data_IF_013172292444
#
_entry.id   IF_013172292444
#
_cell.length_a   1.000
_cell.length_b   1.000
_cell.length_c   1.000
_cell.angle_alpha   90.00
_cell.angle_beta   90.00
_cell.angle_gamma   90.00
#
_symmetry.space_group_name_H-M   'P 1'
#
loop_
_entity.id
_entity.type
_entity.pdbx_description
1 polymer ?
#
# COMPACT_ATOMS: atom_id res chain seq x y z
N UNK A 1 9.39 11.24 -21.80
CA UNK A 1 8.48 11.72 -20.56
C UNK A 1 7.13 11.08 -19.98
N UNK A 2 6.88 10.55 -18.76
CA UNK A 2 5.76 9.83 -18.37
C UNK A 2 4.36 10.46 -19.00
N UNK A 3 3.63 9.89 -19.09
CA UNK A 3 2.24 10.59 -19.31
C UNK A 3 1.99 10.54 -18.54
N UNK A 4 1.43 11.55 -17.30
CA UNK A 4 0.85 11.88 -16.09
C UNK A 4 -0.91 11.14 -16.57
N UNK A 5 -1.45 10.68 -15.24
CA UNK A 5 -2.96 9.91 -15.35
C UNK A 5 -3.73 11.50 -15.09
N UNK A 6 -5.06 11.83 -15.71
CA UNK A 6 -5.80 12.21 -15.61
C UNK A 6 -6.18 12.49 -13.83
N UNK A 7 -7.23 12.92 -13.65
CA UNK A 7 -7.58 12.63 -12.25
C UNK A 7 -9.19 11.78 -12.27
N UNK A 8 -9.57 11.92 -13.67
CA UNK A 8 -10.75 10.49 -13.49
C UNK A 8 -10.30 9.02 -14.14
N UNK A 9 -9.42 9.27 -14.84
CA UNK A 9 -7.99 8.11 -15.08
C UNK A 9 -7.46 7.63 -13.12
N UNK A 10 -6.88 8.09 -12.27
CA UNK A 10 -6.47 8.39 -10.97
C UNK A 10 -7.06 7.27 -10.60
N UNK A 11 -9.11 8.09 -10.37
CA UNK A 11 -9.62 7.67 -9.19
C UNK A 11 -9.79 6.08 -9.85
N UNK A 12 -10.07 6.13 -11.54
CA UNK A 12 -10.58 4.67 -11.65
C UNK A 12 -9.43 3.87 -11.80
N UNK A 13 -7.98 4.05 -11.54
CA UNK A 13 -7.10 2.93 -11.05
C UNK A 13 -7.19 2.51 -9.83
N UNK A 14 -7.33 4.13 -8.80
CA UNK A 14 -7.75 3.08 -7.93
C UNK A 14 -8.67 2.47 -7.25
N UNK A 15 -9.87 2.79 -8.21
CA UNK A 15 -10.82 1.75 -8.38
C UNK A 15 -10.70 0.38 -9.15
N UNK A 16 -9.54 0.00 -9.43
CA UNK A 16 -8.74 -1.28 -9.97
C UNK A 16 -8.84 -1.56 -11.38
N UNK A 17 -9.38 -0.06 -12.15
CA UNK A 17 -9.16 0.10 -13.55
C UNK A 17 -7.53 0.07 -14.36
N UNK A 18 -7.71 -0.52 -15.39
CA UNK A 18 -6.12 0.12 -16.05
C UNK A 18 -6.19 0.95 -16.64
N UNK A 19 -4.98 1.49 -16.51
CA UNK A 19 -3.92 2.47 -17.22
C UNK A 19 -3.71 2.26 -18.55
N UNK A 20 -3.88 2.89 -20.01
CA UNK A 20 -3.07 2.83 -21.48
C UNK A 20 -1.66 2.99 -20.98
N UNK A 21 -1.54 1.92 -21.63
CA UNK A 21 -0.31 1.34 -22.29
C UNK A 21 1.00 2.42 -22.07
N UNK A 22 0.74 3.59 -22.56
CA UNK A 22 1.33 4.63 -22.61
C UNK A 22 1.57 5.39 -20.99
N UNK A 23 1.05 5.04 -19.92
CA UNK A 23 1.12 5.52 -18.53
C UNK A 23 1.81 4.05 -17.75
N UNK A 24 2.41 3.23 -18.28
CA UNK A 24 2.76 2.34 -17.87
C UNK A 24 4.16 2.33 -16.92
N UNK A 25 4.81 3.68 -17.32
CA UNK A 25 6.11 4.04 -16.48
C UNK A 25 6.02 4.94 -15.10
N UNK A 26 4.40 5.56 -15.31
CA UNK A 26 3.80 5.96 -14.14
C UNK A 26 3.37 4.74 -13.25
N UNK A 27 2.91 3.60 -13.66
CA UNK A 27 2.22 2.47 -13.04
C UNK A 27 3.30 2.00 -12.33
N UNK A 28 4.15 1.74 -12.75
CA UNK A 28 5.68 1.25 -12.17
C UNK A 28 5.98 1.96 -11.06
N UNK A 29 6.35 3.33 -10.96
CA UNK A 29 6.66 4.36 -10.25
C UNK A 29 5.56 4.37 -9.35
N UNK A 30 4.58 4.35 -9.65
CA UNK A 30 3.33 4.22 -8.42
C UNK A 30 3.40 2.79 -6.98
N UNK A 31 3.37 1.83 -8.14
CA UNK A 31 3.72 0.07 -7.52
C UNK A 31 5.14 -0.12 -6.95
N UNK A 32 6.27 0.26 -7.56
CA UNK A 32 7.49 -0.37 -7.00
C UNK A 32 8.13 1.15 -6.54
N UNK A 33 7.91 2.33 -6.63
CA UNK A 33 8.96 3.20 -6.49
C UNK A 33 8.59 3.67 -4.94
N UNK A 34 9.23 4.95 -4.52
CA UNK A 34 9.45 5.25 -3.13
C UNK A 34 8.25 5.18 -2.38
N UNK A 35 7.63 4.75 -1.72
CA UNK A 35 6.55 4.96 -0.43
C UNK A 35 5.45 4.59 -1.13
N UNK A 36 5.46 3.42 -2.17
CA UNK A 36 4.54 3.00 -3.06
C UNK A 36 3.55 2.33 -1.85
N UNK A 37 4.33 1.46 -0.82
CA UNK A 37 3.78 0.86 0.47
C UNK A 37 3.12 1.56 1.21
N UNK A 38 3.31 3.66 1.51
CA UNK A 38 2.62 4.10 2.17
C UNK A 38 1.44 4.82 1.65
N UNK A 39 1.54 4.71 -0.30
CA UNK A 39 0.28 4.91 -0.66
C UNK A 39 -0.64 4.03 -0.57
N UNK A 40 -0.46 2.43 -1.11
CA UNK A 40 -1.39 1.93 -1.00
C UNK A 40 -2.15 1.52 0.39
N UNK A 41 -1.62 1.98 1.25
CA UNK A 41 -2.30 1.53 2.90
C UNK A 41 -2.90 3.00 3.07
N UNK A 42 -2.57 4.07 3.12
CA UNK A 42 -3.61 5.38 2.58
C UNK A 42 -4.80 5.35 2.16
N UNK A 43 -4.39 4.95 0.85
CA UNK A 43 -5.72 5.00 -0.57
C UNK A 43 -6.59 3.58 0.20
N UNK A 44 -6.46 2.58 1.28
CA UNK A 44 -7.30 1.48 1.75
C UNK A 44 -7.88 2.41 3.14
N UNK A 45 -6.95 2.42 3.82
CA UNK A 45 -7.02 2.79 5.20
C UNK A 45 -7.69 4.20 5.60
N UNK A 46 -7.48 5.24 4.79
CA UNK A 46 -7.96 6.86 5.00
C UNK A 46 -9.26 6.70 4.40
N UNK A 47 -9.97 6.15 3.81
CA UNK A 47 -11.21 6.78 3.26
C UNK A 47 -12.06 5.81 4.34
N UNK A 48 -12.01 4.64 5.19
CA UNK A 48 -12.67 3.67 6.22
C UNK A 48 -12.56 4.92 7.63
N UNK A 49 -11.65 5.65 7.49
CA UNK A 49 -11.53 6.59 9.03
C UNK A 49 -13.16 7.60 9.15
N UNK A 50 -13.94 8.17 8.07
CA UNK A 50 -14.75 8.34 8.37
C UNK A 50 -16.03 7.84 9.17
N UNK A 51 -16.14 6.63 8.09
CA UNK A 51 -16.64 5.86 8.37
C UNK A 51 -16.71 5.00 10.17
N UNK A 52 -15.37 4.94 10.46
CA UNK A 52 -15.55 4.21 12.09
C UNK A 52 -15.79 5.62 13.18
N UNK A 53 -15.43 6.75 12.05
CA UNK A 53 -15.67 7.96 12.99
C UNK A 53 -17.23 8.02 13.41
N UNK A 54 -18.27 7.29 12.77
CA UNK A 54 -19.76 7.19 13.15
C UNK A 54 -19.83 6.76 14.57
N UNK A 55 -18.81 5.76 14.76
CA UNK A 55 -18.72 4.94 16.04
C UNK A 55 -18.85 6.07 17.36
N UNK A 56 -18.34 7.27 16.76
CA UNK A 56 -18.21 8.23 17.75
C UNK A 56 -19.52 9.59 18.51
N UNK A 57 -20.38 9.10 17.37
CA UNK A 57 -21.91 9.89 17.34
C UNK A 57 -22.68 8.91 18.15
N UNK A 58 -22.52 7.62 18.66
CA UNK A 58 -23.18 6.93 19.74
C UNK A 58 -23.42 7.25 20.63
N UNK A 59 -24.40 7.23 21.98
CA UNK A 59 -24.70 7.80 22.79
C UNK A 59 -23.57 6.55 24.18
N UNK A 60 -22.67 7.36 24.44
CA UNK A 60 -22.09 6.44 25.46
C UNK A 60 -20.50 7.30 25.33
N UNK A 61 -19.57 6.82 26.29
CA UNK A 61 -18.51 7.33 26.66
C UNK A 61 -17.26 7.51 25.31
N UNK A 62 -16.85 8.66 25.11
CA UNK A 62 -15.94 8.46 23.79
C UNK A 62 -15.22 7.33 23.67
N UNK A 63 -14.84 7.38 25.02
CA UNK A 63 -13.28 5.62 25.14
C UNK A 63 -14.22 4.69 24.38
N UNK A 64 -15.35 4.29 24.47
CA UNK A 64 -16.38 3.17 23.87
C UNK A 64 -16.15 3.36 22.68
N UNK A 65 -16.61 4.38 21.99
CA UNK A 65 -16.62 4.53 20.41
C UNK A 65 -15.04 4.33 20.20
N UNK A 66 -14.18 5.16 20.57
CA UNK A 66 -12.19 4.68 20.08
C UNK A 66 -12.27 3.23 20.44
N UNK A 67 -12.61 2.54 21.37
CA UNK A 67 -12.56 1.02 21.52
C UNK A 67 -12.87 0.05 19.89
N UNK A 68 -14.39 0.33 20.14
CA UNK A 68 -14.87 -0.14 18.99
C UNK A 68 -14.07 0.53 17.42
N UNK A 69 -13.76 1.46 17.19
CA UNK A 69 -12.92 1.47 16.17
C UNK A 69 -11.51 0.87 16.09
N UNK A 70 -10.90 0.81 17.28
CA UNK A 70 -9.69 0.47 17.14
C UNK A 70 -9.76 -0.91 17.12
N UNK A 71 -11.08 -1.93 17.27
CA UNK A 71 -11.16 -3.06 17.57
C UNK A 71 -11.34 -3.64 16.07
N UNK A 72 -12.28 -2.79 14.85
CA UNK A 72 -12.23 -2.51 13.55
C UNK A 72 -10.58 -2.77 12.80
N UNK A 73 -10.55 -1.64 13.19
CA UNK A 73 -9.26 -0.89 12.24
C UNK A 73 -7.88 -1.87 12.27
N UNK A 74 -7.42 -2.30 13.70
CA UNK A 74 -6.59 -3.01 13.62
C UNK A 74 -6.64 -4.40 12.89
N UNK A 75 -7.24 -5.39 13.11
CA UNK A 75 -7.20 -6.69 11.96
C UNK A 75 -7.14 -5.54 10.31
N UNK A 76 -8.19 -4.78 10.05
CA UNK A 76 -7.67 -4.27 9.12
C UNK A 76 -6.53 -3.63 8.52
N UNK A 77 -5.76 -3.19 9.31
CA UNK A 77 -4.74 -2.51 9.11
C UNK A 77 -3.65 -4.05 8.84
N UNK A 78 -3.83 -5.08 9.84
CA UNK A 78 -3.39 -6.27 9.87
C UNK A 78 -3.34 -6.63 8.06
N UNK A 79 -4.59 -7.08 7.88
CA UNK A 79 -5.06 -7.72 6.68
C UNK A 79 -4.57 -7.23 5.45
N UNK A 80 -4.61 -5.74 5.70
CA UNK A 80 -4.06 -4.57 4.38
C UNK A 80 -2.48 -4.82 4.17
N UNK A 81 -1.36 -5.11 5.28
CA UNK A 81 -0.52 -5.18 5.33
C UNK A 81 -0.13 -6.28 5.10
N UNK A 82 -1.14 -7.68 5.14
CA UNK A 82 -0.58 -8.93 4.83
C UNK A 82 -1.06 -9.46 3.22
N UNK A 83 -1.73 -8.74 2.69
CA UNK A 83 -2.78 -8.28 1.25
C UNK A 83 -1.42 -7.89 0.01
N UNK A 84 -1.06 -6.98 0.84
CA UNK A 84 -0.14 -6.15 0.22
C UNK A 84 0.81 -6.75 -0.90
N UNK A 85 1.31 -7.79 -0.67
CA UNK A 85 2.58 -8.46 -0.88
C UNK A 85 1.17 -9.00 -2.35
N UNK A 86 0.24 -9.87 -2.26
CA UNK A 86 -0.61 -10.58 -3.18
C UNK A 86 -1.32 -9.40 -4.67
N UNK A 87 -1.57 -8.33 -3.30
CA UNK A 87 -2.39 -7.24 -4.55
C UNK A 87 -0.91 -6.55 -5.45
N UNK A 88 -0.12 -6.14 -4.75
CA UNK A 88 1.07 -5.71 -5.67
C UNK A 88 1.25 -6.63 -6.91
N UNK A 89 1.93 -7.83 -6.57
CA UNK A 89 1.77 -8.77 -7.65
C UNK A 89 0.41 -9.27 -8.67
N UNK A 90 -0.61 -9.12 -8.73
CA UNK A 90 -1.45 -9.40 -9.22
C UNK A 90 -1.71 -8.07 -9.76
N UNK A 91 -1.40 -6.55 -9.06
CA UNK A 91 -1.20 -5.32 -10.18
C UNK A 91 -0.34 -5.30 -11.10
N UNK A 92 1.11 -5.78 -10.94
CA UNK A 92 1.83 -5.91 -11.66
C UNK A 92 1.46 -6.71 -13.10
N UNK A 93 0.82 -8.17 -12.55
CA UNK A 93 0.70 -9.11 -13.84
C UNK A 93 -0.46 -8.36 -14.52
N UNK A 94 -1.60 -7.34 -13.77
CA UNK A 94 -2.37 -7.04 -15.22
C UNK A 94 -2.01 -5.74 -15.91
N UNK A 95 -1.15 -5.00 -15.73
CA UNK A 95 -0.78 -4.14 -16.39
C UNK A 95 0.51 -4.68 -17.37
N UNK A 96 0.93 -6.20 -17.55
CA UNK A 96 2.04 -6.55 -18.05
C UNK A 96 3.42 -6.45 -17.54
N UNK A 97 3.76 -5.73 -16.70
CA UNK A 97 4.74 -5.55 -15.72
C UNK A 97 5.38 -7.15 -15.01
N UNK A 98 6.61 -7.33 -14.72
CA UNK A 98 7.23 -8.44 -13.90
C UNK A 98 6.76 -8.43 -12.74
N UNK A 99 5.99 -9.71 -12.29
CA UNK A 99 6.01 -9.63 -10.98
C UNK A 99 6.99 -9.57 -10.10
N UNK A 100 7.78 -10.22 -10.68
CA UNK A 100 9.27 -10.05 -9.21
C UNK A 100 9.48 -8.81 -9.14
N UNK A 101 9.17 -7.35 -9.66
CA UNK A 101 9.34 -6.14 -9.08
C UNK A 101 9.26 -5.89 -7.97
N UNK A 102 7.47 -6.72 -7.79
CA UNK A 102 7.27 -7.16 -6.37
C UNK A 102 8.22 -7.34 -5.08
N UNK A 103 9.14 -8.23 -5.66
CA UNK A 103 10.47 -8.60 -4.33
C UNK A 103 11.19 -7.70 -4.24
N UNK A 104 11.70 -6.57 -5.61
CA UNK A 104 12.59 -5.57 -5.47
C UNK A 104 12.93 -4.76 -4.51
N UNK A 105 11.25 -4.12 -4.00
CA UNK A 105 11.28 -3.19 -2.57
C UNK A 105 11.45 -4.04 -1.42
N UNK A 106 10.58 -4.88 -1.13
CA UNK A 106 11.45 -6.06 -0.04
C UNK A 106 12.98 -6.41 -0.01
N UNK A 107 13.80 -6.71 -1.06
CA UNK A 107 15.17 -6.46 -0.96
C UNK A 107 15.85 -5.54 -0.63
N UNK A 108 15.73 -4.22 -1.14
CA UNK A 108 15.55 -3.20 -0.98
C UNK A 108 16.03 -2.49 0.48
N UNK A 109 14.64 -3.04 0.73
CA UNK A 109 14.36 -2.91 2.26
C UNK A 109 14.89 -3.81 3.58
N UNK A 110 15.54 -4.91 2.92
CA UNK A 110 16.53 -5.94 3.86
C UNK A 110 18.06 -6.04 3.18
N UNK A 111 17.90 -4.77 2.57
CA UNK A 111 19.50 -4.19 2.34
C UNK A 111 20.63 -3.87 3.12
N UNK A 112 19.75 -2.50 4.05
CA UNK A 112 20.46 -1.75 4.93
C UNK A 112 20.54 -2.54 6.11
N UNK A 113 19.49 -3.78 6.41
CA UNK A 113 19.61 -4.48 7.41
C UNK A 113 20.82 -6.09 7.50
N UNK A 114 21.00 -6.43 6.28
CA UNK A 114 21.65 -7.40 5.53
C UNK A 114 23.50 -6.41 5.47
N UNK A 115 22.73 -4.98 5.53
CA UNK A 115 24.72 -4.61 5.52
C UNK A 115 25.11 -4.26 7.45
N UNK A 116 23.96 -4.22 7.89
CA UNK A 116 24.08 -4.39 9.47
C UNK A 116 24.13 -5.51 9.73
N UNK A 117 23.98 -6.68 9.45
CA UNK A 117 24.12 -7.80 9.72
C UNK A 117 25.60 -8.55 9.52
N UNK A 118 26.00 -7.91 7.96
CA UNK A 118 27.26 -8.05 7.81
C UNK A 118 29.04 -7.28 8.28
N UNK A 119 28.66 -6.17 8.64
CA UNK A 119 28.95 -5.05 9.56
C UNK A 119 29.16 -6.06 10.95
N UNK A 120 28.66 -6.50 11.34
CA UNK A 120 28.24 -6.72 12.93
C UNK A 120 28.95 -8.45 12.70
N UNK A 121 28.65 -9.33 12.01
CA UNK A 121 28.83 -10.67 11.98
C UNK A 121 29.94 -11.23 10.83
N UNK A 122 29.95 -10.52 9.62
CA UNK A 122 30.97 -10.71 8.53
C UNK A 122 32.35 -10.96 9.55
N UNK A 123 32.68 -11.88 9.86
CA UNK A 123 33.95 -12.75 10.40
C UNK A 123 34.60 -12.62 9.05
N UNK A 124 35.70 -12.24 8.97
CA UNK A 124 36.89 -12.98 7.92
C UNK A 124 37.26 -13.94 8.47
#
# INVERSE_FOLDING_TARGET
>A
MSATPSFVQRIGYIAGRTLPASMTDWVREDLVGPGATRRYLLRILVPLIPVLMLFLLLPGPLWMGLAMMALLYLPLIYFTVALMYVYRRHRLIKHGLDPALADADARRKAEPERLAYERRHGRG
#
